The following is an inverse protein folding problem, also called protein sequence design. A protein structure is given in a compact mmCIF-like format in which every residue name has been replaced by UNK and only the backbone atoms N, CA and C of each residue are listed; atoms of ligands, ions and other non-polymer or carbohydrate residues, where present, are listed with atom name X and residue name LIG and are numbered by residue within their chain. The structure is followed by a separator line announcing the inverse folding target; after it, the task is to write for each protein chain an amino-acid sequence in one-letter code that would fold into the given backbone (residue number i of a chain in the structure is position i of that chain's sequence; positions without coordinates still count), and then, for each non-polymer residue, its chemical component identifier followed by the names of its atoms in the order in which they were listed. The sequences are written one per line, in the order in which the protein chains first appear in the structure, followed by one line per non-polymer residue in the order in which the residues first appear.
data_IF_279485191327
#
_entry.id   IF_279485191327
#
_cell.length_a   1.000
_cell.length_b   1.000
_cell.length_c   1.000
_cell.angle_alpha   90.00
_cell.angle_beta   90.00
_cell.angle_gamma   90.00
#
_symmetry.space_group_name_H-M   'P 1'
#
loop_
_entity.id
_entity.type
_entity.pdbx_description
1 polymer ?
#
# COMPACT_ATOMS: atom_id res chain seq x y z
N UNK A 1 -4.08 13.73 -13.89
CA UNK A 1 -3.55 14.08 -13.15
C UNK A 1 -3.46 12.67 -12.13
N UNK A 2 -2.90 12.26 -10.51
CA UNK A 2 -3.41 11.51 -9.81
C UNK A 2 -4.37 11.04 -9.19
N UNK A 3 -5.06 10.26 -9.59
CA UNK A 3 -6.64 9.55 -9.05
C UNK A 3 -5.98 9.33 -7.60
N UNK A 4 -6.32 10.83 -6.69
CA UNK A 4 -6.38 10.22 -5.86
C UNK A 4 -7.53 11.42 -4.68
N UNK A 5 -8.44 10.28 -3.76
CA UNK A 5 -9.41 11.29 -3.38
C UNK A 5 -9.74 12.36 -3.24
N UNK A 6 -10.34 13.02 -2.77
CA UNK A 6 -10.22 15.19 -2.70
C UNK A 6 -10.10 14.62 -1.24
N UNK A 7 -10.31 14.00 -0.01
CA UNK A 7 -9.88 14.47 0.93
C UNK A 7 -8.65 14.28 1.47
N UNK A 8 -7.51 13.76 0.55
CA UNK A 8 -5.99 14.13 0.74
C UNK A 8 -5.31 15.21 0.34
N UNK A 9 -4.46 15.83 1.09
CA UNK A 9 -3.73 16.69 0.24
C UNK A 9 -3.43 16.60 -1.01
N UNK A 10 -2.69 17.66 -1.55
CA UNK A 10 -2.46 17.26 -3.19
C UNK A 10 -1.39 16.55 -3.33
N UNK A 11 -1.32 15.80 -4.44
CA UNK A 11 -1.25 14.50 -4.76
C UNK A 11 0.65 14.26 -5.02
N UNK A 12 1.32 15.59 -4.70
CA UNK A 12 2.74 15.82 -4.46
C UNK A 12 2.81 15.73 -3.22
N UNK A 13 2.47 16.17 -2.18
CA UNK A 13 1.95 16.02 -0.72
C UNK A 13 2.50 14.36 -0.21
N UNK A 14 1.15 13.65 -1.30
CA UNK A 14 1.04 12.17 -0.42
C UNK A 14 2.28 11.43 -1.32
N UNK A 15 2.49 11.57 -2.42
CA UNK A 15 3.74 10.82 -3.07
C UNK A 15 4.88 11.37 -2.19
N UNK A 16 5.23 12.58 -1.81
CA UNK A 16 6.51 12.73 -1.00
C UNK A 16 6.87 11.98 0.35
N UNK A 17 5.42 12.34 0.68
CA UNK A 17 5.69 11.01 2.01
C UNK A 17 6.00 9.45 1.77
N UNK A 18 5.08 9.49 0.52
CA UNK A 18 5.35 7.86 0.22
C UNK A 18 6.82 7.39 0.04
N UNK A 19 7.52 8.52 -0.43
CA UNK A 19 8.79 8.36 -1.15
C UNK A 19 9.72 8.09 -0.12
N UNK A 20 9.84 9.17 0.95
CA UNK A 20 9.98 9.05 2.10
C UNK A 20 10.10 7.58 3.02
N UNK A 21 8.84 7.25 3.25
CA UNK A 21 8.54 6.05 4.12
C UNK A 21 9.29 4.60 3.42
N UNK A 22 8.95 4.55 1.80
CA UNK A 22 10.13 3.92 0.98
C UNK A 22 11.10 3.63 1.25
N UNK A 23 11.78 4.97 1.01
CA UNK A 23 13.66 4.91 1.01
C UNK A 23 14.11 4.37 2.70
N UNK A 24 12.72 5.15 3.56
CA UNK A 24 13.54 4.54 5.22
C UNK A 24 13.13 3.07 5.86
N UNK A 25 12.00 1.97 5.01
CA UNK A 25 11.45 0.62 5.40
C UNK A 25 10.18 1.23 6.06
N UNK A 26 9.75 2.25 6.38
CA UNK A 26 8.51 2.27 6.76
C UNK A 26 7.44 1.86 6.28
N UNK A 27 7.07 1.98 4.82
CA UNK A 27 6.07 1.05 4.13
C UNK A 27 6.93 -0.19 3.94
N UNK A 28 7.80 -1.03 4.29
CA UNK A 28 7.61 -2.30 4.71
C UNK A 28 7.20 -2.80 5.69
N UNK A 29 7.49 -1.61 7.11
CA UNK A 29 6.86 -1.81 8.61
C UNK A 29 5.85 -2.31 8.45
N UNK A 30 4.91 -1.13 7.88
CA UNK A 30 3.58 -1.13 7.67
C UNK A 30 3.20 -2.48 6.90
N UNK A 31 3.29 -2.91 5.90
CA UNK A 31 3.18 -3.48 5.34
C UNK A 31 2.75 -5.19 6.33
N UNK A 32 4.34 -5.83 6.79
CA UNK A 32 4.66 -6.24 7.76
C UNK A 32 3.36 -6.90 8.69
N UNK A 33 2.99 -5.46 9.24
CA UNK A 33 2.26 -5.44 10.70
C UNK A 33 0.80 -5.74 9.97
N UNK A 34 0.67 -4.69 8.99
CA UNK A 34 -1.00 -5.24 8.40
C UNK A 34 -1.06 -6.54 8.33
N UNK A 35 0.02 -7.61 7.36
CA UNK A 35 -0.37 -8.82 7.21
C UNK A 35 -0.01 -9.50 8.55
N UNK A 36 0.45 -9.51 9.55
CA UNK A 36 0.72 -10.11 10.32
C UNK A 36 -1.15 -9.80 11.24
N UNK A 37 -1.31 -8.89 11.04
CA UNK A 37 -2.56 -8.78 11.98
C UNK A 37 -3.76 -9.20 11.53
N UNK A 38 -3.90 -9.20 9.93
CA UNK A 38 -4.83 -10.09 8.89
C UNK A 38 -4.53 -11.46 9.22
N UNK A 39 -3.43 -12.20 9.62
CA UNK A 39 -3.39 -13.45 9.49
C UNK A 39 -4.02 -13.67 11.17
N UNK A 40 -3.53 -12.93 12.15
CA UNK A 40 -4.09 -13.13 13.50
C UNK A 40 -5.82 -12.80 13.69
N UNK A 41 -6.03 -12.32 12.59
CA UNK A 41 -7.69 -12.18 12.60
C UNK A 41 -8.66 -13.20 12.27
N UNK A 42 -7.89 -14.25 11.20
CA UNK A 42 -7.92 -15.39 10.76
C UNK A 42 -7.95 -16.71 11.62
N UNK A 43 -7.43 -16.15 12.64
CA UNK A 43 -7.03 -17.56 13.57
C UNK A 43 -5.21 -18.03 12.93
N UNK A 44 -4.77 -17.42 11.85
CA UNK A 44 -3.84 -18.09 11.57
C UNK A 44 -2.30 -17.33 12.00
N UNK A 45 -1.22 -18.20 12.24
CA UNK A 45 0.45 -17.66 12.50
C UNK A 45 0.36 -16.44 11.83
N UNK A 46 1.19 -15.45 13.21
CA UNK A 46 1.51 -14.16 12.38
C UNK A 46 2.58 -14.10 11.72
N UNK A 47 3.89 -15.17 11.13
CA UNK A 47 4.60 -15.46 10.09
C UNK A 47 3.74 -16.18 8.86
N UNK A 48 3.76 -15.59 8.14
CA UNK A 48 3.41 -16.73 6.86
C UNK A 48 4.18 -17.87 6.54
N UNK A 49 3.93 -18.82 6.01
CA UNK A 49 4.94 -19.75 5.81
C UNK A 49 5.26 -19.89 4.26
N UNK A 50 4.10 -18.91 3.75
CA UNK A 50 3.95 -19.17 2.02
C UNK A 50 4.12 -17.79 1.33
N UNK A 51 4.75 -17.43 0.25
CA UNK A 51 4.14 -15.87 0.21
C UNK A 51 3.81 -16.09 -1.58
N UNK A 52 2.57 -15.55 -1.78
CA UNK A 52 2.04 -15.50 -3.20
C UNK A 52 2.53 -14.29 -3.69
N UNK A 53 2.90 -14.08 -4.89
CA UNK A 53 3.63 -12.59 -5.45
C UNK A 53 2.53 -13.01 -7.19
N UNK A 54 1.66 -12.31 -7.14
CA UNK A 54 1.05 -11.89 -8.47
C UNK A 54 1.17 -10.60 -8.67
N UNK A 55 1.16 -10.43 -10.56
CA UNK A 55 0.91 -9.06 -10.78
C UNK A 55 0.01 -8.76 -11.68
N UNK A 56 -0.50 -7.83 -11.52
CA UNK A 56 -1.79 -7.17 -12.29
C UNK A 56 -2.13 -5.72 -12.85
N UNK A 57 -2.16 -5.72 -13.78
CA UNK A 57 -1.66 -4.63 -14.84
C UNK A 57 -3.44 -4.39 -14.58
N UNK A 58 -3.26 -3.24 -13.95
CA UNK A 58 -4.69 -1.66 -14.18
C UNK A 58 -4.19 -1.00 -15.59
N UNK A 59 -5.82 -1.03 -16.51
CA UNK A 59 -4.99 0.04 -17.59
C UNK A 59 -5.74 1.20 -16.43
N UNK A 60 -5.49 2.46 -16.66
CA UNK A 60 -6.07 3.91 -16.53
C UNK A 60 -6.88 4.74 -17.18
N UNK A 61 -8.15 4.66 -16.96
CA UNK A 61 -9.28 5.74 -17.67
C UNK A 61 -8.99 6.71 -17.27
N UNK A 62 -8.89 7.60 -18.13
CA UNK A 62 -8.58 9.11 -17.64
C UNK A 62 -10.37 9.60 -17.87
N UNK A 63 -9.83 9.84 -15.96
CA UNK A 63 -11.69 10.42 -15.20
C UNK A 63 -10.95 12.14 -15.38
N UNK A 64 -11.06 12.54 -16.64
CA UNK A 64 -11.20 14.51 -16.58
C UNK A 64 -12.43 15.19 -16.21
N UNK A 65 -12.50 15.36 -15.10
CA UNK A 65 -13.47 16.65 -14.92
C UNK A 65 -12.98 17.88 -13.62
#
# INVERSE_FOLDING_TARGET
MADIPGEFPPWQTVYWYYRQWVKDGTWDNINRLLIANNRMMEDKEWQPTTAIIDSQTTKNTSTST
#
